data_IF_746881848531
#
_entry.id   IF_746881848531
#
_cell.length_a   1.000
_cell.length_b   1.000
_cell.length_c   1.000
_cell.angle_alpha   90.00
_cell.angle_beta   90.00
_cell.angle_gamma   90.00
#
_symmetry.space_group_name_H-M   'P 1'
#
loop_
_entity.id
_entity.type
_entity.pdbx_description
1 polymer ?
#
# COMPACT_ATOMS: atom_id res chain seq x y z
N UNK A 1 -59.95 -32.85 -3.06
CA UNK A 1 -60.79 -31.41 -3.22
C UNK A 1 -59.99 -30.27 -3.21
N UNK A 2 -58.83 -30.23 -3.78
CA UNK A 2 -59.32 -29.43 -5.46
C UNK A 2 -58.89 -27.63 -5.24
N UNK A 3 -58.23 -27.60 -5.89
CA UNK A 3 -57.36 -27.73 -6.97
C UNK A 3 -56.46 -26.21 -7.47
N UNK A 4 -55.19 -26.09 -7.83
CA UNK A 4 -54.41 -25.10 -8.30
C UNK A 4 -54.64 -24.46 -9.20
N UNK A 5 -54.36 -23.12 -10.19
CA UNK A 5 -52.93 -22.86 -10.39
C UNK A 5 -53.03 -21.29 -10.49
N UNK A 6 -51.52 -20.55 -10.25
CA UNK A 6 -50.89 -20.25 -11.45
C UNK A 6 -49.71 -19.09 -10.77
N UNK A 7 -48.30 -19.95 -11.18
CA UNK A 7 -47.25 -19.04 -12.02
C UNK A 7 -46.92 -17.85 -12.58
N UNK A 8 -46.16 -17.31 -12.44
CA UNK A 8 -44.63 -17.94 -12.83
C UNK A 8 -43.08 -16.68 -12.23
N UNK A 9 -41.92 -16.70 -12.77
CA UNK A 9 -41.05 -16.24 -12.61
C UNK A 9 -41.42 -15.09 -13.63
N UNK A 10 -40.98 -13.47 -13.10
CA UNK A 10 -39.41 -13.32 -14.22
C UNK A 10 -38.69 -11.77 -13.66
N UNK A 11 -38.03 -12.03 -14.05
CA UNK A 11 -36.27 -11.06 -13.95
C UNK A 11 -36.60 -9.54 -14.49
N UNK A 12 -36.52 -8.36 -14.75
CA UNK A 12 -35.90 -7.41 -15.31
C UNK A 12 -35.51 -6.21 -15.19
N UNK A 13 -34.39 -5.89 -15.48
CA UNK A 13 -33.14 -4.83 -15.65
C UNK A 13 -34.21 -3.41 -16.38
N UNK A 14 -33.63 -2.01 -15.62
CA UNK A 14 -33.69 -0.49 -15.93
C UNK A 14 -35.05 0.00 -16.22
N UNK A 15 -35.08 0.83 -15.16
CA UNK A 15 -35.10 2.33 -15.53
C UNK A 15 -35.59 3.37 -14.51
N UNK A 16 -35.07 4.32 -14.19
CA UNK A 16 -35.38 5.38 -13.96
C UNK A 16 -36.36 5.94 -12.37
N UNK A 17 -35.54 6.21 -11.49
CA UNK A 17 -36.04 7.48 -10.59
C UNK A 17 -37.21 7.09 -9.79
N UNK A 18 -36.56 6.95 -8.22
CA UNK A 18 -36.90 7.71 -7.10
C UNK A 18 -36.66 7.47 -5.98
N UNK A 19 -36.09 7.57 -5.41
CA UNK A 19 -35.36 7.36 -3.95
C UNK A 19 -36.71 7.16 -2.87
N UNK A 20 -37.22 6.38 -2.62
CA UNK A 20 -38.56 6.42 -1.71
C UNK A 20 -37.61 6.20 -0.42
N UNK A 21 -37.28 7.18 0.45
CA UNK A 21 -36.29 6.38 1.64
C UNK A 21 -38.09 6.56 2.58
N UNK A 22 -38.81 5.24 2.54
CA UNK A 22 -39.68 4.24 2.73
C UNK A 22 -38.83 3.60 4.51
N UNK A 23 -38.93 4.45 5.33
CA UNK A 23 -38.94 3.71 6.88
C UNK A 23 -38.67 2.48 6.80
N UNK A 24 -37.29 2.20 6.80
CA UNK A 24 -36.28 1.01 6.42
C UNK A 24 -36.48 0.07 7.94
N UNK A 25 -36.75 -0.94 8.12
CA UNK A 25 -37.01 -1.99 8.78
C UNK A 25 -35.03 -2.35 9.95
N UNK A 26 -34.87 -2.21 11.02
CA UNK A 26 -33.60 -2.22 11.82
C UNK A 26 -32.54 -2.93 11.39
N UNK A 27 -33.09 -4.22 10.46
CA UNK A 27 -32.22 -4.79 9.73
C UNK A 27 -31.03 -4.63 8.67
N UNK A 28 -32.47 -4.26 8.06
CA UNK A 28 -31.53 -3.84 6.60
C UNK A 28 -30.19 -2.51 7.16
N UNK A 29 -30.37 -1.81 7.68
CA UNK A 29 -29.72 -0.74 8.22
C UNK A 29 -28.43 -1.16 8.93
N UNK A 30 -28.84 -2.06 9.30
CA UNK A 30 -27.25 -2.85 9.97
C UNK A 30 -26.35 -3.40 8.89
N UNK A 31 -27.02 -4.22 7.95
CA UNK A 31 -26.56 -5.13 6.94
C UNK A 31 -26.02 -4.13 6.11
N UNK A 32 -26.32 -2.83 5.69
CA UNK A 32 -25.29 -2.32 4.84
C UNK A 32 -24.03 -1.04 5.37
N UNK A 33 -24.27 -0.92 6.86
CA UNK A 33 -23.31 -0.71 7.71
C UNK A 33 -22.35 -1.70 7.95
N UNK A 34 -22.17 -3.07 7.95
CA UNK A 34 -21.59 -4.05 7.89
C UNK A 34 -20.65 -4.26 6.10
N UNK A 35 -21.27 -3.67 5.26
CA UNK A 35 -21.49 -3.99 3.71
C UNK A 35 -20.30 -2.75 3.56
N UNK A 36 -20.54 -1.86 4.44
CA UNK A 36 -19.80 -0.23 4.40
C UNK A 36 -18.10 -0.83 4.83
N UNK A 37 -18.06 -1.42 6.04
CA UNK A 37 -17.06 -1.64 6.72
C UNK A 37 -15.92 -2.94 6.03
N UNK A 38 -16.29 -3.48 5.06
CA UNK A 38 -16.15 -4.93 4.46
C UNK A 38 -15.06 -4.28 3.01
N UNK A 39 -15.34 -3.11 2.62
CA UNK A 39 -14.79 -3.00 0.86
C UNK A 39 -13.92 -2.15 1.30
N UNK A 40 -13.21 -1.71 2.08
CA UNK A 40 -11.76 -1.07 2.59
C UNK A 40 -10.87 -0.82 3.08
N UNK A 41 -10.45 -2.03 4.04
CA UNK A 41 -9.29 -2.13 5.01
C UNK A 41 -8.43 -3.17 4.46
N UNK A 42 -8.37 -2.62 2.98
CA UNK A 42 -6.65 -3.15 2.90
C UNK A 42 -5.65 -1.63 3.03
N UNK A 43 -5.70 -1.40 4.05
CA UNK A 43 -4.66 -0.69 4.69
C UNK A 43 -3.28 -0.53 4.91
N UNK A 44 -2.45 0.81 4.51
CA UNK A 44 -1.17 0.07 4.86
C UNK A 44 -1.24 -0.24 6.41
N UNK A 45 0.02 -0.90 6.95
CA UNK A 45 0.18 -1.22 8.02
C UNK A 45 0.22 -0.25 9.09
N UNK A 46 -0.14 -0.52 10.42
CA UNK A 46 -0.07 0.14 11.37
C UNK A 46 1.19 1.08 11.85
N UNK A 47 2.44 -0.05 11.89
CA UNK A 47 3.90 0.14 11.87
C UNK A 47 3.96 1.72 10.77
N UNK A 48 3.96 1.35 9.44
CA UNK A 48 3.89 1.96 8.49
C UNK A 48 3.58 3.36 8.55
N UNK A 49 2.06 3.05 8.67
CA UNK A 49 1.43 4.30 9.20
C UNK A 49 2.01 5.58 10.71
N UNK A 50 2.67 4.80 11.28
CA UNK A 50 3.00 5.82 12.49
C UNK A 50 4.60 5.63 12.02
N UNK A 51 4.74 5.52 11.48
CA UNK A 51 6.60 5.75 10.92
C UNK A 51 6.23 6.97 9.37
N UNK A 52 5.81 6.47 8.90
CA UNK A 52 5.49 8.07 8.02
C UNK A 52 4.87 9.16 9.22
N UNK A 53 4.22 9.17 10.05
CA UNK A 53 3.13 10.38 10.38
C UNK A 53 4.50 10.74 11.52
N UNK A 54 5.72 9.26 12.19
CA UNK A 54 6.72 10.84 12.57
C UNK A 54 7.56 11.32 12.10
N UNK A 55 7.83 10.75 10.74
CA UNK A 55 8.65 11.19 10.36
C UNK A 55 8.51 12.62 9.32
N UNK A 56 7.41 12.41 8.96
CA UNK A 56 6.80 13.69 8.22
C UNK A 56 6.92 15.18 9.11
N UNK A 57 6.47 14.94 10.46
CA UNK A 57 6.91 16.00 11.68
C UNK A 57 7.93 16.42 12.07
N UNK A 58 9.33 15.33 11.75
CA UNK A 58 10.27 15.49 11.73
C UNK A 58 11.09 16.49 11.01
N UNK A 59 10.75 16.09 9.15
CA UNK A 59 11.18 17.06 8.46
C UNK A 59 10.90 17.40 7.85
N UNK A 60 9.46 18.14 8.30
CA UNK A 60 8.54 19.32 7.65
C UNK A 60 7.83 18.91 6.30
N UNK A 61 7.41 17.55 5.87
CA UNK A 61 6.82 17.35 4.54
C UNK A 61 5.43 17.31 5.39
N UNK A 62 4.90 17.42 3.96
CA UNK A 62 3.35 17.72 4.20
C UNK A 62 2.18 16.67 3.26
N UNK A 63 1.29 16.31 3.90
CA UNK A 63 0.93 15.15 3.70
C UNK A 63 0.51 14.60 1.77
N UNK A 64 0.25 15.97 1.37
CA UNK A 64 0.08 16.16 0.13
C UNK A 64 1.14 16.22 -0.74
N UNK A 65 2.28 16.57 -0.20
CA UNK A 65 3.50 15.95 -1.32
C UNK A 65 3.99 14.88 -1.07
N UNK A 66 4.05 13.90 0.03
CA UNK A 66 3.76 12.64 -0.27
C UNK A 66 2.79 11.64 -1.10
N UNK A 67 1.49 12.44 -1.00
CA UNK A 67 0.26 11.81 -2.07
C UNK A 67 1.16 11.93 -3.23
N UNK A 68 1.30 13.24 -3.85
CA UNK A 68 2.14 13.41 -5.23
C UNK A 68 3.47 12.55 -5.54
N UNK A 69 4.13 12.51 -4.36
CA UNK A 69 5.24 11.94 -4.54
C UNK A 69 5.01 10.24 -4.89
N UNK A 70 4.68 9.10 -4.07
CA UNK A 70 3.63 8.58 -4.74
C UNK A 70 2.95 8.29 -5.89
N UNK A 71 1.77 9.01 -6.02
CA UNK A 71 1.00 8.58 -7.04
C UNK A 71 1.58 9.28 -8.57
N UNK A 72 2.84 9.99 -8.47
CA UNK A 72 3.87 10.03 -9.60
C UNK A 72 5.10 8.97 -9.57
N UNK A 73 5.00 8.29 -8.97
CA UNK A 73 6.29 7.37 -8.48
C UNK A 73 7.61 8.15 -8.48
N UNK A 74 7.52 9.31 -8.28
CA UNK A 74 8.55 9.99 -7.81
C UNK A 74 9.91 9.52 -6.77
N UNK A 75 11.12 9.67 -7.03
CA UNK A 75 12.17 9.91 -6.13
C UNK A 75 12.18 10.88 -4.94
N UNK A 76 12.83 10.88 -3.65
CA UNK A 76 12.84 11.90 -3.27
C UNK A 76 13.94 12.83 -3.52
N UNK A 77 13.92 14.03 -3.90
CA UNK A 77 15.16 14.88 -4.91
C UNK A 77 15.35 15.82 -3.58
N UNK A 78 15.05 16.33 -2.93
CA UNK A 78 15.10 17.18 -2.21
C UNK A 78 15.79 16.70 -1.00
N UNK A 79 16.23 17.39 0.27
CA UNK A 79 17.02 16.72 1.19
C UNK A 79 16.12 16.53 2.29
N UNK A 80 15.49 17.09 2.60
CA UNK A 80 13.81 16.85 3.42
C UNK A 80 13.43 15.38 3.48
N UNK A 81 13.06 15.17 1.51
CA UNK A 81 12.41 14.53 1.52
C UNK A 81 13.33 13.00 1.41
N UNK A 82 14.59 13.25 1.35
CA UNK A 82 15.49 11.88 1.22
C UNK A 82 15.66 11.76 3.40
N UNK A 83 15.64 12.36 3.66
CA UNK A 83 15.84 12.58 5.24
C UNK A 83 14.44 11.94 5.72
N UNK A 84 13.30 11.90 5.21
CA UNK A 84 11.71 11.80 5.32
C UNK A 84 12.20 10.09 5.42
N UNK A 85 12.43 9.80 3.60
CA UNK A 85 12.24 8.57 3.32
C UNK A 85 13.53 7.72 4.01
N UNK A 86 14.62 8.05 4.58
CA UNK A 86 15.80 7.08 5.50
C UNK A 86 14.93 7.37 7.05
N UNK A 87 14.29 8.34 7.29
CA UNK A 87 13.81 8.37 8.90
C UNK A 87 12.65 6.86 8.83
N UNK A 88 11.87 6.70 7.58
CA UNK A 88 10.63 5.91 7.41
C UNK A 88 11.41 4.71 7.35
N UNK A 89 12.04 4.10 6.92
CA UNK A 89 13.22 2.93 6.70
C UNK A 89 13.68 2.53 7.70
N UNK A 90 14.13 3.60 8.32
CA UNK A 90 14.73 3.51 10.15
C UNK A 90 14.04 2.57 11.17
N UNK A 91 12.68 3.45 10.59
CA UNK A 91 11.47 3.37 12.05
C UNK A 91 10.96 1.82 11.36
N UNK A 92 10.84 1.42 10.59
CA UNK A 92 10.51 0.37 9.65
C UNK A 92 11.61 -0.61 9.92
N UNK A 93 12.50 -0.80 10.33
CA UNK A 93 13.80 -1.53 10.60
C UNK A 93 14.35 -1.84 9.60
N UNK A 94 14.16 -1.38 8.06
CA UNK A 94 15.11 -1.50 7.06
C UNK A 94 16.37 -1.07 6.86
N UNK A 95 16.68 0.05 7.88
CA UNK A 95 17.81 0.59 7.98
C UNK A 95 18.10 0.73 9.37
N UNK A 96 19.93 0.22 9.70
CA UNK A 96 20.24 0.21 11.24
C UNK A 96 21.23 0.48 10.99
N UNK A 97 22.21 1.73 11.88
CA UNK A 97 23.53 1.89 11.74
C UNK A 97 23.62 2.58 10.65
N UNK A 98 23.13 3.21 9.86
CA UNK A 98 23.49 3.22 8.67
C UNK A 98 23.46 2.50 7.35
N UNK A 99 23.16 1.08 7.86
CA UNK A 99 23.30 -0.17 6.73
C UNK A 99 21.94 -1.15 6.71
N UNK A 100 21.82 -1.71 5.71
CA UNK A 100 20.68 -1.80 5.32
C UNK A 100 20.61 -3.53 6.21
N UNK A 101 19.14 -3.50 6.71
CA UNK A 101 18.76 -4.64 7.79
C UNK A 101 18.28 -5.65 6.63
N UNK A 102 19.40 -6.44 6.15
CA UNK A 102 19.16 -7.95 5.00
C UNK A 102 17.85 -8.35 5.38
N UNK A 103 18.08 -9.00 6.73
CA UNK A 103 16.45 -9.81 7.59
C UNK A 103 15.62 -9.20 7.62
N UNK A 104 15.11 -8.09 8.15
CA UNK A 104 14.18 -7.06 8.11
C UNK A 104 13.78 -6.98 6.64
N UNK A 105 14.59 -6.83 5.72
CA UNK A 105 14.10 -6.23 4.10
C UNK A 105 13.31 -8.01 3.41
N UNK A 106 13.70 -9.16 4.00
CA UNK A 106 13.34 -10.56 3.25
C UNK A 106 12.31 -10.59 4.10
N UNK A 107 12.21 -10.65 5.14
CA UNK A 107 10.75 -10.28 5.91
C UNK A 107 9.37 -9.81 5.30
N UNK A 108 9.83 -8.50 5.23
CA UNK A 108 9.35 -7.49 4.68
C UNK A 108 8.58 -7.63 2.92
N UNK A 109 9.49 -8.38 2.47
CA UNK A 109 9.20 -8.78 1.16
C UNK A 109 8.47 -10.35 1.18
N UNK A 110 8.32 -11.25 1.95
CA UNK A 110 7.94 -12.29 2.88
C UNK A 110 6.22 -11.86 2.61
N UNK A 111 6.15 -10.18 3.56
CA UNK A 111 4.80 -9.94 4.13
C UNK A 111 3.93 -9.35 3.00
N UNK A 112 5.02 -8.42 2.35
CA UNK A 112 4.46 -7.85 0.64
C UNK A 112 4.19 -8.42 -0.79
N UNK A 113 4.91 -9.92 -1.28
CA UNK A 113 4.46 -10.96 -2.11
C UNK A 113 3.93 -11.84 -1.81
N UNK A 114 2.84 -12.14 -2.51
CA UNK A 114 1.95 -13.63 -1.66
C UNK A 114 2.33 -14.61 -2.90
N UNK A 115 2.50 -14.17 -4.28
CA UNK A 115 3.06 -15.12 -5.26
C UNK A 115 4.77 -15.50 -5.12
N UNK A 116 5.05 -16.72 -5.47
CA UNK A 116 6.55 -17.48 -5.10
C UNK A 116 6.95 -16.91 -5.97
N UNK A 117 6.86 -16.71 -7.21
CA UNK A 117 7.87 -15.84 -8.62
C UNK A 117 8.15 -14.66 -8.17
N UNK A 118 7.26 -13.66 -7.81
CA UNK A 118 7.55 -12.24 -7.30
C UNK A 118 8.11 -11.98 -5.90
N UNK A 119 8.11 -13.67 -5.09
CA UNK A 119 8.60 -12.96 -3.71
C UNK A 119 10.64 -13.21 -3.94
N UNK A 120 10.41 -14.33 -4.98
CA UNK A 120 11.85 -14.82 -5.27
C UNK A 120 12.60 -13.82 -6.22
N UNK A 121 12.05 -12.60 -6.63
CA UNK A 121 12.30 -11.55 -8.01
C UNK A 121 12.86 -10.53 -6.91
N UNK A 122 11.68 -10.57 -5.70
CA UNK A 122 12.03 -9.89 -4.77
C UNK A 122 12.93 -9.05 -4.06
N UNK A 123 13.04 -10.63 -3.71
CA UNK A 123 14.71 -11.19 -2.86
C UNK A 123 15.72 -11.61 -3.22
N UNK A 124 16.08 -11.45 -4.81
CA UNK A 124 17.12 -11.43 -5.29
C UNK A 124 16.99 -9.59 -5.52
N UNK A 125 15.76 -8.83 -5.71
CA UNK A 125 16.32 -7.22 -5.93
C UNK A 125 17.21 -7.09 -4.63
N UNK A 126 16.59 -7.38 -3.39
CA UNK A 126 17.38 -7.20 -1.92
C UNK A 126 18.93 -7.43 -1.97
N UNK A 127 19.20 -8.72 -2.40
CA UNK A 127 21.00 -9.23 -2.09
C UNK A 127 21.31 -8.28 -3.64
N UNK A 128 20.57 -8.11 -4.95
CA UNK A 128 21.79 -7.10 -5.67
C UNK A 128 21.82 -5.81 -4.80
N UNK A 129 21.17 -5.24 -4.14
CA UNK A 129 20.91 -3.77 -3.46
C UNK A 129 21.57 -3.95 -1.58
N UNK A 130 22.40 -5.02 -1.36
CA UNK A 130 22.34 -4.98 -0.13
C UNK A 130 23.75 -4.06 0.47
N UNK A 131 24.89 -3.96 -0.57
CA UNK A 131 25.97 -3.16 -0.25
C UNK A 131 25.73 -1.77 -0.75
N UNK A 132 24.44 -1.35 -0.59
CA UNK A 132 24.63 0.33 -1.61
C UNK A 132 24.96 1.08 -0.15
N UNK A 133 25.33 2.33 -0.36
CA UNK A 133 25.73 2.96 0.41
C UNK A 133 25.48 4.77 0.20
N UNK A 134 25.47 5.34 1.26
CA UNK A 134 25.13 6.93 1.11
C UNK A 134 26.33 7.22 0.30
N UNK A 135 25.54 8.13 -0.74
CA UNK A 135 26.23 8.85 -1.47
C UNK A 135 26.94 10.91 -1.44
N UNK A 136 26.07 11.09 -0.65
CA UNK A 136 25.87 12.27 -0.51
C UNK A 136 25.86 13.10 0.60
N UNK A 137 24.80 12.60 1.50
CA UNK A 137 24.23 12.80 3.02
C UNK A 137 23.92 11.71 3.55
N UNK A 138 24.22 11.88 5.29
CA UNK A 138 23.15 10.51 5.73
C UNK A 138 22.40 10.24 5.75
N UNK A 139 21.18 11.01 4.92
CA UNK A 139 19.99 11.09 4.44
C UNK A 139 20.00 9.62 3.15
N UNK A 140 21.18 9.80 1.81
CA UNK A 140 21.02 9.85 1.01
C UNK A 140 20.95 7.81 0.49
N UNK A 141 21.31 7.74 2.00
CA UNK A 141 20.69 5.17 1.44
C UNK A 141 19.56 5.08 1.51
N UNK A 142 18.60 5.62 2.16
CA UNK A 142 17.55 5.03 1.61
C UNK A 142 16.49 5.43 -0.19
N UNK A 143 17.32 6.92 -0.28
CA UNK A 143 17.17 7.04 -1.86
C UNK A 143 17.70 6.12 -3.20
N UNK A 144 19.48 5.95 -2.95
CA UNK A 144 20.31 5.15 -3.63
C UNK A 144 19.62 3.42 -3.65
N UNK A 145 19.03 3.16 -2.21
CA UNK A 145 18.55 1.75 -2.21
C UNK A 145 16.90 2.04 -3.43
N UNK A 146 16.32 2.87 -2.34
CA UNK A 146 15.15 2.70 -3.64
C UNK A 146 15.40 2.99 -5.49
N UNK A 147 16.52 3.59 -5.63
CA UNK A 147 17.21 3.66 -6.86
C UNK A 147 17.82 1.70 -7.56
N UNK A 148 18.38 1.69 -6.68
CA UNK A 148 18.78 0.05 -6.60
C UNK A 148 17.48 -0.44 -6.90
N UNK A 149 16.90 -0.62 -5.81
CA UNK A 149 15.71 -1.17 -6.14
C UNK A 149 14.85 -1.33 -7.50
N UNK A 150 14.13 0.10 -7.27
CA UNK A 150 13.34 0.69 -8.90
C UNK A 150 14.62 0.03 -10.05
N UNK A 151 15.64 0.09 -10.24
CA UNK A 151 16.35 -0.52 -11.66
C UNK A 151 16.10 -2.12 -10.90
N UNK A 152 16.98 -3.01 -10.82
CA UNK A 152 16.93 -4.01 -10.65
C UNK A 152 15.40 -5.13 -10.86
N UNK A 153 14.23 -4.20 -10.08
CA UNK A 153 12.97 -4.39 -10.07
C UNK A 153 12.60 -4.58 -11.71
N UNK A 154 12.72 -3.57 -12.52
CA UNK A 154 12.63 -3.34 -14.28
C UNK A 154 13.39 -4.60 -14.61
N UNK A 155 14.36 -5.29 -14.11
CA UNK A 155 15.38 -5.92 -14.94
C UNK A 155 15.06 -7.46 -14.47
N UNK A 156 14.39 -7.73 -13.58
CA UNK A 156 13.80 -8.99 -12.97
C UNK A 156 12.40 -9.26 -13.59
N UNK A 157 11.72 -7.94 -13.81
CA UNK A 157 10.44 -8.27 -14.28
C UNK A 157 9.48 -8.37 -13.08
N UNK A 158 9.73 -7.69 -11.75
CA UNK A 158 9.15 -8.37 -10.43
C UNK A 158 7.57 -7.54 -11.01
N UNK A 159 6.58 -8.00 -10.32
CA UNK A 159 5.40 -7.10 -10.37
C UNK A 159 4.97 -6.51 -9.26
N UNK A 160 4.84 -5.74 -9.19
CA UNK A 160 4.73 -4.90 -7.40
C UNK A 160 3.15 -5.34 -6.95
N UNK A 161 2.48 -5.55 -6.38
CA UNK A 161 1.28 -5.49 -5.62
C UNK A 161 0.52 -4.23 -5.90
N UNK A 162 -0.47 -3.75 -6.49
CA UNK A 162 -1.02 -2.73 -6.61
C UNK A 162 -0.84 -1.91 -4.98
N UNK A 163 -0.33 -1.29 -4.89
CA UNK A 163 -0.47 -0.35 -3.96
C UNK A 163 -1.65 0.40 -3.66
N UNK A 164 -2.79 -0.26 -2.59
CA UNK A 164 -3.98 0.13 -2.43
C UNK A 164 -3.59 1.53 -1.28
N UNK A 165 -2.58 2.46 -2.15
CA UNK A 165 -2.94 3.69 -1.50
C UNK A 165 -4.23 4.32 -1.32
N UNK A 166 -5.10 4.48 -1.13
CA UNK A 166 -6.50 5.46 -0.74
C UNK A 166 -6.35 5.95 0.43
#
# INVERSE_FOLDING_TARGET
MDLRPSGALYISQETGGIIVVSKMNRPVIVVVLVLACTFSCNGISPELKTAIEGCKAEHNIESDQIKEAIGNKKLPETENGQCFMSCVMEKMGMIKDGKIDMDRAMELNAQKFKDPENLQKANEVAKRCADVQASDTKCSLATELLKCVVKNAKEVQLELPKEELE
#
